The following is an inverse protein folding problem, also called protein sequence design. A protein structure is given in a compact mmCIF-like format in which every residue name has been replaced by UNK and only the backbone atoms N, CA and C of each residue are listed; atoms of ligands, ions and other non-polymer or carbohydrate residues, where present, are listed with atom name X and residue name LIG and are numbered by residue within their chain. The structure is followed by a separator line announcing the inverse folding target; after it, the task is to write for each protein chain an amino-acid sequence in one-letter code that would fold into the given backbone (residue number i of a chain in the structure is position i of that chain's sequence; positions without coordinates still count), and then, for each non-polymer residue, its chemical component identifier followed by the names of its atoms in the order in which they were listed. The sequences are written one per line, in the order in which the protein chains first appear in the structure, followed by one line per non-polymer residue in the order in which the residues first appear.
data_IF_442631777584
#
_entry.id   IF_442631777584
#
_cell.length_a   1.000
_cell.length_b   1.000
_cell.length_c   1.000
_cell.angle_alpha   90.00
_cell.angle_beta   90.00
_cell.angle_gamma   90.00
#
_symmetry.space_group_name_H-M   'P 1'
#
loop_
_entity.id
_entity.type
_entity.pdbx_description
1 polymer ?
#
# COMPACT_ATOMS: atom_id res chain seq x y z
N UNK A 1 1.14 8.02 21.97
CA UNK A 1 0.24 9.38 21.98
C UNK A 1 0.26 10.66 22.33
N UNK A 2 1.30 10.27 24.23
CA UNK A 2 1.57 11.31 25.34
C UNK A 2 2.77 12.43 24.67
N UNK A 3 4.33 11.60 24.23
CA UNK A 3 4.99 12.04 23.51
C UNK A 3 4.24 13.16 21.89
N UNK A 4 3.38 12.78 21.40
CA UNK A 4 2.90 13.59 20.50
C UNK A 4 2.00 14.33 20.81
N UNK A 5 1.18 14.21 21.62
CA UNK A 5 -0.07 15.28 22.26
C UNK A 5 -0.94 14.90 20.98
N UNK A 6 -1.14 14.18 21.14
CA UNK A 6 -2.15 13.90 20.02
C UNK A 6 -3.29 13.31 21.36
N UNK A 7 -4.10 14.00 21.24
CA UNK A 7 -5.62 14.02 21.61
C UNK A 7 -7.02 13.44 21.12
N UNK A 8 -6.81 13.21 19.99
CA UNK A 8 -7.56 12.34 19.36
C UNK A 8 -7.89 10.99 20.23
N UNK A 9 -9.39 10.93 20.26
CA UNK A 9 -9.60 9.35 21.02
C UNK A 9 -10.02 8.37 19.92
N UNK A 10 -10.42 8.74 19.30
CA UNK A 10 -10.39 7.49 17.43
C UNK A 10 -9.57 7.49 16.45
N UNK A 11 -8.67 6.26 16.60
CA UNK A 11 -8.16 5.97 15.94
C UNK A 11 -8.49 4.96 14.00
N UNK A 12 -7.67 5.49 12.90
CA UNK A 12 -8.29 4.61 11.81
C UNK A 12 -6.88 3.79 11.80
N UNK A 13 -6.97 2.39 11.15
CA UNK A 13 -5.87 1.62 10.99
C UNK A 13 -5.65 0.99 9.86
N UNK A 14 -4.61 0.49 9.10
CA UNK A 14 -4.94 0.01 7.80
C UNK A 14 -4.47 -1.29 8.32
N UNK A 15 -4.62 -2.49 7.45
CA UNK A 15 -4.18 -4.17 7.00
C UNK A 15 -3.91 -4.19 6.14
N UNK A 16 -3.05 -5.04 5.87
CA UNK A 16 -2.25 -5.90 4.84
C UNK A 16 -1.87 -6.90 4.84
N UNK A 17 -1.25 -7.62 3.69
CA UNK A 17 -0.31 -8.87 4.02
C UNK A 17 -1.14 -10.35 3.69
N UNK A 18 -1.24 -11.71 3.78
CA UNK A 18 -1.39 -12.75 3.79
C UNK A 18 -3.00 -12.81 4.58
N UNK A 19 -3.42 -12.12 5.30
CA UNK A 19 -4.18 -11.92 6.14
C UNK A 19 -5.83 -11.28 5.45
N UNK A 20 -5.01 -10.68 4.38
CA UNK A 20 -6.46 -9.24 3.52
C UNK A 20 -6.29 -10.35 2.23
N UNK A 21 -7.55 -10.00 1.83
CA UNK A 21 -7.81 -10.36 0.42
C UNK A 21 -9.62 -9.40 -0.21
N UNK A 22 -8.66 -8.66 -1.30
CA UNK A 22 -9.53 -7.87 -1.97
C UNK A 22 -9.51 -8.73 -3.25
N UNK A 23 -10.95 -8.40 -4.03
CA UNK A 23 -11.57 -8.97 -4.92
C UNK A 23 -12.47 -8.41 -5.31
N UNK A 24 -12.16 -8.53 -6.99
CA UNK A 24 -13.53 -7.76 -7.98
C UNK A 24 -14.25 -8.89 -8.48
N UNK A 25 -15.45 -8.62 -8.06
CA UNK A 25 -16.59 -9.96 -8.27
C UNK A 25 -17.43 -9.37 -9.39
N UNK A 26 -17.84 -9.94 -9.82
CA UNK A 26 -19.06 -9.79 -11.46
C UNK A 26 -20.41 -10.50 -11.33
N UNK A 27 -21.23 -10.31 -10.53
CA UNK A 27 -22.27 -10.81 -9.95
C UNK A 27 -23.77 -10.36 -10.82
N UNK A 28 -24.48 -11.08 -11.00
CA UNK A 28 -25.56 -10.83 -11.40
C UNK A 28 -26.44 -9.62 -10.81
N UNK A 29 -27.41 -8.72 -11.06
CA UNK A 29 -27.82 -7.56 -10.90
C UNK A 29 -28.89 -7.39 -9.81
N UNK A 30 -28.82 -7.44 -8.72
CA UNK A 30 -29.82 -7.37 -7.37
C UNK A 30 -29.65 -6.15 -6.96
N UNK A 31 -30.87 -6.45 -5.66
CA UNK A 31 -30.80 -5.23 -5.17
C UNK A 31 -29.77 -5.24 -3.63
N UNK A 32 -29.53 -4.06 -2.80
CA UNK A 32 -28.76 -4.32 -2.18
C UNK A 32 -29.36 -5.11 -0.95
N UNK A 33 -30.40 -5.61 -0.12
CA UNK A 33 -31.15 -6.67 0.39
C UNK A 33 -30.60 -7.74 -0.25
N UNK A 34 -30.71 -8.03 -1.09
CA UNK A 34 -30.37 -9.53 -1.96
C UNK A 34 -29.00 -9.80 -1.80
N UNK A 35 -28.28 -8.61 -2.03
CA UNK A 35 -26.63 -8.58 -2.29
C UNK A 35 -25.83 -8.85 -0.60
N UNK A 36 -26.90 -8.02 0.17
CA UNK A 36 -26.34 -8.05 1.93
C UNK A 36 -26.49 -9.64 2.53
N UNK A 37 -27.65 -10.34 1.90
CA UNK A 37 -27.95 -11.67 2.07
C UNK A 37 -27.11 -12.75 1.42
N UNK A 38 -26.67 -12.43 0.42
CA UNK A 38 -25.94 -13.72 -0.64
C UNK A 38 -24.41 -13.40 -1.02
N UNK A 39 -24.23 -11.70 -0.17
CA UNK A 39 -22.18 -11.58 0.04
C UNK A 39 -21.36 -12.69 0.49
N UNK A 40 -21.98 -13.30 1.46
CA UNK A 40 -20.99 -14.69 2.11
C UNK A 40 -21.13 -15.44 1.21
N UNK A 41 -21.64 -16.16 0.36
CA UNK A 41 -21.83 -17.14 -0.12
C UNK A 41 -21.33 -17.11 -1.25
N UNK A 42 -21.29 -15.66 -2.22
CA UNK A 42 -20.72 -15.35 -3.41
C UNK A 42 -19.21 -15.42 -2.75
N UNK A 43 -18.58 -14.52 -1.56
CA UNK A 43 -17.65 -14.58 -1.05
C UNK A 43 -17.05 -15.74 -0.83
N UNK A 44 -17.34 -16.73 -0.49
CA UNK A 44 -16.91 -18.19 -0.08
C UNK A 44 -15.80 -18.78 -1.17
N UNK A 45 -16.60 -18.40 -2.55
CA UNK A 45 -15.83 -18.89 -3.68
C UNK A 45 -14.75 -18.37 -4.11
N UNK A 46 -14.03 -16.88 -3.23
CA UNK A 46 -13.13 -16.10 -3.98
C UNK A 46 -12.01 -16.18 -2.93
N UNK A 47 -12.53 -16.40 -1.62
CA UNK A 47 -11.83 -16.39 -0.43
C UNK A 47 -11.05 -17.33 0.21
N UNK A 48 -9.75 -17.51 0.25
CA UNK A 48 -9.01 -18.97 0.92
C UNK A 48 -9.42 -18.66 2.26
N UNK A 49 -10.33 -18.68 3.09
CA UNK A 49 -10.33 -18.62 4.67
C UNK A 49 -11.60 -19.30 4.91
N UNK A 50 -11.75 -19.55 6.07
CA UNK A 50 -13.26 -20.00 6.70
C UNK A 50 -14.02 -18.42 6.60
N UNK A 51 -15.18 -18.48 6.47
CA UNK A 51 -15.38 -17.43 5.72
C UNK A 51 -16.48 -16.80 7.33
N UNK A 52 -16.19 -17.63 8.28
CA UNK A 52 -16.47 -17.10 9.52
C UNK A 52 -15.14 -16.80 10.42
N UNK A 53 -14.16 -17.01 9.68
CA UNK A 53 -12.27 -16.31 10.46
C UNK A 53 -12.28 -15.07 10.06
N UNK A 54 -13.12 -14.55 9.02
CA UNK A 54 -13.03 -13.19 8.60
C UNK A 54 -14.37 -11.96 8.87
N UNK A 55 -13.55 -11.14 8.76
CA UNK A 55 -14.99 -9.60 8.31
C UNK A 55 -14.67 -9.32 7.34
N UNK A 56 -16.18 -8.84 6.50
CA UNK A 56 -15.96 -9.02 4.96
C UNK A 56 -16.61 -7.51 5.27
N UNK A 57 -16.12 -6.81 4.07
CA UNK A 57 -16.71 -5.57 3.45
C UNK A 57 -17.05 -5.34 1.81
N UNK A 58 -17.92 -4.72 1.37
CA UNK A 58 -17.84 -4.90 -0.07
C UNK A 58 -18.66 -3.83 -0.48
N UNK A 59 -17.88 -2.70 -1.82
CA UNK A 59 -18.75 -1.93 -2.47
C UNK A 59 -18.87 -2.10 -3.79
N UNK A 60 -20.45 -1.92 -4.28
CA UNK A 60 -20.77 -1.63 -5.49
C UNK A 60 -20.14 -0.71 -6.58
N UNK A 61 -19.11 -1.21 -7.34
CA UNK A 61 -18.32 0.13 -8.25
C UNK A 61 -19.04 0.50 -9.84
N UNK A 62 -19.89 -0.47 -9.74
CA UNK A 62 -21.04 -0.43 -11.12
C UNK A 62 -22.19 -1.54 -11.21
N UNK A 63 -23.31 -1.22 -11.29
CA UNK A 63 -24.63 -1.62 -11.72
C UNK A 63 -25.49 -1.25 -12.26
N UNK A 64 -26.06 -0.18 -12.36
CA UNK A 64 -26.93 0.42 -13.45
C UNK A 64 -26.86 0.78 -14.48
N UNK A 65 -25.59 0.86 -15.20
CA UNK A 65 -25.10 1.46 -16.11
C UNK A 65 -25.19 0.40 -17.03
N UNK A 66 -24.93 -1.34 -16.65
CA UNK A 66 -24.41 -2.32 -17.29
C UNK A 66 -26.07 -2.45 -18.53
N UNK A 67 -25.28 -3.09 -19.79
CA UNK A 67 -26.52 -3.32 -20.36
C UNK A 67 -26.38 -5.04 -20.48
N UNK A 68 -25.82 -5.46 -19.50
CA UNK A 68 -25.18 -7.11 -19.42
C UNK A 68 -25.95 -7.69 -17.96
N UNK A 69 -26.73 -6.64 -17.29
CA UNK A 69 -27.51 -7.45 -16.36
C UNK A 69 -26.30 -7.79 -15.27
N UNK A 70 -25.41 -7.44 -15.12
CA UNK A 70 -24.48 -7.60 -14.34
C UNK A 70 -23.76 -6.27 -13.43
N UNK A 71 -23.33 -6.63 -12.05
CA UNK A 71 -22.87 -5.50 -11.24
C UNK A 71 -21.59 -6.09 -11.10
N UNK A 72 -20.31 -4.82 -10.86
CA UNK A 72 -19.12 -5.42 -10.33
C UNK A 72 -19.18 -4.95 -8.96
N UNK A 73 -18.38 -5.58 -7.88
CA UNK A 73 -18.30 -5.51 -6.56
C UNK A 73 -17.15 -5.86 -6.50
N UNK A 74 -16.51 -4.64 -5.30
CA UNK A 74 -15.09 -5.24 -5.09
C UNK A 74 -15.85 -5.32 -3.13
N UNK A 75 -15.11 -6.93 -3.22
CA UNK A 75 -14.95 -7.48 -1.87
C UNK A 75 -13.54 -7.46 -1.32
N UNK A 76 -13.91 -6.68 0.03
CA UNK A 76 -12.67 -7.33 1.40
C UNK A 76 -12.75 -7.70 1.95
N UNK A 77 -11.71 -8.83 2.51
CA UNK A 77 -11.96 -9.94 2.99
C UNK A 77 -10.46 -9.71 4.32
N UNK A 78 -11.19 -9.71 5.38
CA UNK A 78 -9.60 -9.61 6.54
C UNK A 78 -10.27 -10.40 7.82
N UNK A 79 -8.45 -11.40 8.16
CA UNK A 79 -8.79 -12.71 9.02
C UNK A 79 -9.28 -11.64 10.34
N UNK A 80 -10.20 -12.41 11.18
CA UNK A 80 -10.66 -11.46 12.35
C UNK A 80 -9.64 -11.28 13.50
N UNK A 81 -8.31 -12.06 13.48
CA UNK A 81 -7.09 -12.19 14.23
C UNK A 81 -6.08 -10.78 13.94
N UNK A 82 -5.98 -10.45 12.13
CA UNK A 82 -5.21 -9.46 12.31
C UNK A 82 -5.97 -8.14 12.44
N UNK A 83 -7.26 -8.43 12.29
CA UNK A 83 -7.98 -7.07 12.58
C UNK A 83 -7.70 -6.61 13.87
N UNK A 84 -8.07 -8.26 15.21
CA UNK A 84 -7.98 -8.00 16.39
C UNK A 84 -6.28 -7.57 17.01
N UNK A 85 -5.81 -7.72 16.46
CA UNK A 85 -3.65 -7.51 16.45
C UNK A 85 -3.59 -6.08 16.60
N UNK A 86 -3.94 -5.44 15.45
CA UNK A 86 -3.90 -3.79 15.01
C UNK A 86 -4.79 -3.59 16.04
N UNK A 87 -6.02 -3.66 15.94
CA UNK A 87 -6.72 -2.96 16.87
C UNK A 87 -6.76 -3.08 18.38
N UNK A 88 -6.22 -4.27 19.00
CA UNK A 88 -5.40 -4.44 20.11
C UNK A 88 -4.38 -3.00 20.70
N UNK A 89 -3.48 -2.96 19.79
CA UNK A 89 -2.48 -1.85 19.94
C UNK A 89 -3.09 -0.60 20.08
N UNK A 90 -4.12 -0.58 19.10
CA UNK A 90 -4.78 0.95 19.17
C UNK A 90 -5.48 1.02 21.05
N UNK A 91 -6.07 0.11 21.57
CA UNK A 91 -7.05 -0.19 22.74
C UNK A 91 -5.64 0.05 24.10
N UNK A 92 -4.76 -0.43 23.62
CA UNK A 92 -3.65 -0.97 24.69
C UNK A 92 -2.97 0.66 24.64
N UNK A 93 -2.72 1.19 23.51
CA UNK A 93 -2.72 2.82 23.47
C UNK A 93 -3.93 3.73 24.21
N UNK A 94 -4.61 3.25 24.83
CA UNK A 94 -5.63 3.83 25.82
C UNK A 94 -6.32 4.85 24.45
N UNK A 95 -6.57 4.27 23.00
CA UNK A 95 -7.88 4.97 22.23
C UNK A 95 -8.45 3.92 21.40
N UNK A 96 -9.32 4.23 21.41
CA UNK A 96 -10.71 4.15 20.31
C UNK A 96 -10.33 3.36 18.63
N UNK A 97 -10.12 2.11 18.29
CA UNK A 97 -10.05 1.71 16.88
C UNK A 97 -11.52 2.13 16.33
N UNK A 98 -11.71 3.32 15.50
CA UNK A 98 -12.73 3.70 15.12
C UNK A 98 -12.82 3.18 13.63
N UNK A 99 -11.70 2.66 12.64
CA UNK A 99 -11.81 2.88 11.53
C UNK A 99 -10.58 1.22 11.38
N UNK A 100 -11.24 -0.14 10.98
CA UNK A 100 -10.02 -0.75 10.13
C UNK A 100 -10.02 -0.60 8.74
N UNK A 101 -9.06 -0.17 7.79
CA UNK A 101 -8.84 -0.07 6.48
C UNK A 101 -8.07 -1.18 5.68
N UNK A 102 -7.82 -1.18 4.57
CA UNK A 102 -7.00 -1.99 3.92
C UNK A 102 -5.92 -0.81 3.30
N UNK A 103 -4.62 -0.94 3.67
CA UNK A 103 -3.54 -0.47 2.68
C UNK A 103 -3.62 0.20 1.60
N UNK A 104 -4.57 -0.75 0.98
CA UNK A 104 -4.29 -0.54 -0.72
C UNK A 104 -5.36 0.58 -0.95
N UNK A 105 -6.49 0.74 -0.58
CA UNK A 105 -7.91 1.84 -0.47
C UNK A 105 -7.45 3.22 0.05
N UNK A 106 -6.25 3.07 1.89
CA UNK A 106 -5.71 4.33 2.16
C UNK A 106 -5.18 4.78 1.52
N UNK A 107 -3.75 4.01 0.62
CA UNK A 107 -2.98 4.86 -0.40
C UNK A 107 -3.66 5.19 -1.58
N UNK A 108 -4.74 5.04 -1.94
CA UNK A 108 -5.39 5.16 -3.04
C UNK A 108 -6.03 6.42 -2.95
N UNK A 109 -6.69 6.92 -1.25
CA UNK A 109 -7.52 7.86 -0.97
C UNK A 109 -6.36 9.04 -0.62
N UNK A 110 -5.16 8.79 -0.19
CA UNK A 110 -4.10 9.81 -0.62
C UNK A 110 -3.32 10.03 -1.42
N UNK A 111 -3.92 9.48 -2.73
CA UNK A 111 -3.07 9.53 -4.14
C UNK A 111 -4.53 10.49 -4.20
N UNK A 112 -5.95 9.90 -4.28
CA UNK A 112 -7.16 11.12 -5.14
C UNK A 112 -6.64 12.47 -4.30
N UNK A 113 -6.23 12.35 -3.22
CA UNK A 113 -6.14 13.95 -2.72
C UNK A 113 -4.73 14.52 -3.36
N UNK A 114 -3.84 13.89 -3.40
CA UNK A 114 -2.64 14.84 -3.63
C UNK A 114 -2.08 14.72 -5.31
N UNK A 115 -2.89 14.17 -6.08
CA UNK A 115 -2.39 13.59 -7.17
C UNK A 115 -3.89 14.12 -8.12
N UNK A 116 -3.75 14.61 -9.60
CA UNK A 116 -4.72 14.83 -10.61
C UNK A 116 -5.03 13.34 -11.16
N UNK A 117 -6.09 12.70 -11.24
CA UNK A 117 -6.00 11.11 -11.37
C UNK A 117 -7.02 11.53 -12.85
N UNK A 118 -6.22 11.27 -13.96
CA UNK A 118 -7.07 11.35 -14.91
C UNK A 118 -8.14 9.85 -15.51
N UNK A 119 -8.89 9.62 -15.30
CA UNK A 119 -9.73 8.57 -15.92
C UNK A 119 -9.28 7.48 -16.96
N UNK A 120 -8.73 8.19 -17.87
CA UNK A 120 -7.26 7.38 -18.62
C UNK A 120 -6.38 6.82 -18.89
N UNK A 121 -5.59 7.28 -17.11
CA UNK A 121 -4.18 7.22 -16.77
C UNK A 121 -3.86 5.97 -15.59
N UNK A 122 -3.73 5.20 -16.54
CA UNK A 122 -3.60 3.59 -15.41
C UNK A 122 -2.26 4.31 -14.85
N UNK A 123 -2.82 4.36 -12.98
CA UNK A 123 -1.24 4.58 -12.21
C UNK A 123 -1.26 3.34 -11.38
N UNK A 124 0.38 2.84 -11.06
CA UNK A 124 0.61 1.83 -9.89
C UNK A 124 1.00 2.59 -8.89
N UNK A 125 0.36 2.44 -8.00
CA UNK A 125 0.88 3.24 -6.74
C UNK A 125 1.08 1.39 -6.10
N UNK A 126 2.55 2.11 -5.50
CA UNK A 126 3.61 0.91 -5.10
C UNK A 126 3.92 1.81 -3.69
N UNK A 127 3.74 0.67 -2.46
CA UNK A 127 3.42 0.77 -1.10
C UNK A 127 4.66 -0.06 -0.73
N UNK A 128 6.00 0.27 -0.74
CA UNK A 128 7.18 -0.61 0.06
C UNK A 128 6.95 -0.41 1.52
N UNK A 129 6.93 -1.43 2.11
CA UNK A 129 6.86 -1.34 3.65
C UNK A 129 8.22 -2.08 4.33
N UNK A 130 8.51 -2.46 5.45
CA UNK A 130 9.84 -2.99 6.11
C UNK A 130 9.24 -4.41 4.89
N UNK A 131 8.37 -5.13 5.65
CA UNK A 131 8.73 -6.51 5.12
C UNK A 131 7.43 -7.28 4.06
N UNK A 132 6.64 -6.19 3.72
CA UNK A 132 5.63 -6.39 2.78
C UNK A 132 5.61 -5.02 1.10
N UNK A 133 5.13 -5.27 0.06
CA UNK A 133 4.73 -4.74 -0.63
C UNK A 133 3.67 -4.68 -1.28
N UNK A 134 2.98 -3.24 -0.55
CA UNK A 134 1.59 -3.67 -1.57
C UNK A 134 0.80 -2.87 -2.98
N UNK A 135 0.61 -3.39 -4.22
CA UNK A 135 0.91 -2.98 -5.29
C UNK A 135 -0.72 -2.67 -5.75
N UNK A 136 -1.21 -1.78 -5.65
CA UNK A 136 -2.95 -1.14 -6.48
C UNK A 136 -2.71 -0.24 -8.30
N UNK A 137 -3.12 -1.15 -8.94
CA UNK A 137 -3.22 -0.48 -9.97
C UNK A 137 -4.39 -0.07 -10.66
N UNK A 138 -4.34 1.28 -10.32
CA UNK A 138 -6.00 2.31 -10.70
C UNK A 138 -5.81 3.03 -12.13
N UNK A 139 -7.37 3.37 -12.54
CA UNK A 139 -6.85 4.12 -13.89
C UNK A 139 -8.45 5.11 -13.29
N UNK A 140 -8.07 6.39 -13.52
CA UNK A 140 -8.93 7.63 -12.76
C UNK A 140 -8.96 6.99 -11.18
N UNK A 141 -10.21 7.50 -10.52
CA UNK A 141 -10.46 7.14 -8.90
C UNK A 141 -10.72 5.52 -8.90
N UNK A 142 -10.89 4.65 -10.31
CA UNK A 142 -11.22 3.08 -9.96
C UNK A 142 -10.13 2.02 -9.58
N UNK A 143 -9.75 1.54 -8.60
CA UNK A 143 -9.14 0.87 -8.82
C UNK A 143 -8.56 -1.01 -9.36
N UNK A 144 -8.09 -1.08 -10.04
CA UNK A 144 -8.48 -2.02 -11.24
C UNK A 144 -7.71 -3.76 -10.62
N UNK A 145 -6.48 -3.49 -9.70
CA UNK A 145 -5.86 -4.64 -9.56
C UNK A 145 -5.01 -4.38 -7.89
N UNK A 146 -5.15 -5.56 -7.49
CA UNK A 146 -4.40 -5.39 -5.95
C UNK A 146 -3.10 -6.71 -6.07
N UNK A 147 -2.45 -6.59 -5.13
CA UNK A 147 -1.40 -7.62 -4.78
C UNK A 147 -0.38 -7.24 -3.59
N UNK A 148 -0.50 -8.44 -2.84
CA UNK A 148 0.85 -7.96 -1.59
C UNK A 148 1.88 -8.94 -2.61
N UNK A 149 3.23 -8.50 -2.28
CA UNK A 149 3.99 -9.16 -2.15
C UNK A 149 4.87 -9.56 -0.78
N UNK A 150 5.53 -10.12 -0.53
CA UNK A 150 6.00 -10.57 1.01
C UNK A 150 7.75 -10.40 0.33
N UNK A 151 7.76 -9.41 -0.22
CA UNK A 151 9.61 -8.13 -0.29
C UNK A 151 9.21 -6.93 0.65
N UNK A 152 9.79 -6.12 1.21
CA UNK A 152 10.53 -5.73 1.54
C UNK A 152 11.79 -4.55 1.94
N UNK A 153 11.65 -3.57 2.72
CA UNK A 153 12.89 -3.06 3.13
C UNK A 153 13.76 -3.72 3.98
N UNK A 154 13.30 -5.03 4.66
CA UNK A 154 14.11 -6.19 5.32
C UNK A 154 14.86 -6.94 4.38
N UNK A 155 14.51 -7.13 2.78
CA UNK A 155 15.43 -7.95 2.11
C UNK A 155 17.01 -7.12 1.80
N UNK A 156 16.76 -5.42 1.86
CA UNK A 156 17.67 -5.09 2.10
C UNK A 156 18.72 -5.15 3.32
N UNK A 157 18.14 -5.30 3.95
CA UNK A 157 18.71 -5.25 5.73
C UNK A 157 19.65 -6.94 5.64
N UNK A 158 18.61 -7.69 5.25
CA UNK A 158 18.99 -9.02 5.09
C UNK A 158 20.50 -9.52 4.22
N UNK A 159 20.01 -8.88 2.71
CA UNK A 159 21.47 -8.74 2.12
C UNK A 159 22.26 -8.22 2.33
N UNK A 160 22.66 -6.87 3.15
CA UNK A 160 23.31 -6.27 3.43
C UNK A 160 24.32 -7.47 4.63
N UNK A 161 23.47 -7.87 5.52
CA UNK A 161 24.07 -8.00 7.09
C UNK A 161 25.06 -9.66 6.92
N UNK A 162 23.90 -10.64 5.36
CA UNK A 162 24.75 -11.30 4.89
C UNK A 162 25.61 -11.21 4.07
N UNK A 163 26.55 -10.41 3.45
CA UNK A 163 27.19 -10.01 2.71
C UNK A 163 28.59 -9.51 3.20
N UNK A 164 28.06 -8.46 4.56
CA UNK A 164 28.88 -7.87 5.30
C UNK A 164 29.33 -8.42 7.15
N UNK A 165 28.21 -9.83 7.23
CA UNK A 165 28.39 -10.24 8.27
C UNK A 165 28.18 -9.25 9.59
N UNK A 166 27.26 -8.23 9.20
CA UNK A 166 26.87 -7.52 10.16
C UNK A 166 25.58 -7.22 11.06
N UNK A 167 25.32 -6.99 12.22
CA UNK A 167 23.98 -6.50 12.97
C UNK A 167 23.07 -6.30 12.55
N UNK A 168 22.01 -6.63 12.04
CA UNK A 168 20.58 -5.74 12.09
C UNK A 168 20.42 -4.35 11.81
N UNK A 169 21.53 -3.88 13.65
CA UNK A 169 21.15 -2.27 13.49
C UNK A 169 21.93 -1.59 12.31
N UNK A 170 23.38 -2.27 12.40
CA UNK A 170 24.29 -1.70 11.59
C UNK A 170 23.83 -2.04 10.25
N UNK A 171 23.00 -2.94 9.90
CA UNK A 171 23.21 -3.24 8.53
C UNK A 171 21.99 -2.21 8.36
N UNK A 172 21.09 -1.94 9.02
CA UNK A 172 19.83 -0.61 9.00
C UNK A 172 20.52 0.62 8.64
N UNK A 173 21.65 0.88 9.14
CA UNK A 173 22.36 2.03 9.48
C UNK A 173 22.73 2.08 8.07
N UNK A 174 23.76 1.17 7.92
CA UNK A 174 23.81 1.47 6.79
C UNK A 174 23.37 1.46 5.42
N UNK A 175 22.34 1.15 5.38
CA UNK A 175 20.95 0.77 4.56
C UNK A 175 19.93 2.45 3.77
N UNK A 176 20.08 3.00 5.09
CA UNK A 176 19.42 4.38 5.41
C UNK A 176 20.81 5.88 5.45
N UNK A 177 21.91 4.49 4.57
CA UNK A 177 23.05 5.82 3.95
C UNK A 177 23.60 6.55 5.27
N UNK A 178 23.69 6.03 6.72
CA UNK A 178 24.88 6.28 7.63
C UNK A 178 26.01 5.57 7.42
N UNK A 179 26.93 5.53 8.47
CA UNK A 179 28.23 4.92 8.60
C UNK A 179 28.25 4.09 9.57
N UNK A 180 29.23 3.10 9.48
CA UNK A 180 29.28 1.86 10.58
C UNK A 180 31.49 2.10 10.60
N UNK A 181 31.50 1.76 11.59
CA UNK A 181 33.17 1.88 11.69
C UNK A 181 33.89 0.90 11.07
N UNK A 182 34.54 1.55 10.35
CA UNK A 182 35.33 0.46 9.06
C UNK A 182 34.53 0.39 8.06
N UNK A 183 33.11 0.58 7.79
CA UNK A 183 32.52 0.60 6.11
C UNK A 183 31.72 1.95 6.11
N UNK A 184 31.67 2.24 4.75
CA UNK A 184 31.22 3.65 4.16
C UNK A 184 30.22 2.79 3.47
N UNK A 185 29.08 3.77 3.29
CA UNK A 185 28.02 3.66 2.59
C UNK A 185 28.30 3.13 1.26
N UNK A 186 29.67 3.46 0.64
CA UNK A 186 29.70 3.13 -0.71
C UNK A 186 29.90 2.31 -0.99
N UNK A 187 30.75 0.90 0.33
CA UNK A 187 31.02 -0.65 0.22
C UNK A 187 29.36 -1.24 -0.20
N UNK A 188 28.01 -0.47 0.29
CA UNK A 188 26.96 -1.32 0.53
C UNK A 188 25.85 -1.26 -1.22
N UNK A 189 26.46 0.13 -1.72
CA UNK A 189 25.94 0.46 -3.04
C UNK A 189 25.45 -0.59 -3.67
N UNK A 190 26.49 -1.68 -3.97
CA UNK A 190 26.23 -2.52 -5.16
C UNK A 190 25.23 -3.66 -4.65
N UNK A 191 25.52 -4.24 -2.97
CA UNK A 191 24.11 -5.00 -2.99
C UNK A 191 22.91 -4.35 -2.94
N UNK A 192 22.73 -3.00 -2.57
CA UNK A 192 21.59 -2.00 -2.72
C UNK A 192 20.83 -2.16 -4.16
N UNK A 193 21.98 -1.94 -5.16
CA UNK A 193 21.35 -1.96 -6.39
C UNK A 193 20.88 -3.36 -6.76
N UNK A 194 21.60 -4.61 -6.39
CA UNK A 194 21.15 -5.76 -6.65
C UNK A 194 20.31 -6.36 -6.12
N UNK A 195 19.81 -5.71 -5.02
CA UNK A 195 18.36 -6.41 -4.31
C UNK A 195 17.18 -5.24 -5.16
N UNK A 196 17.53 -3.86 -5.28
CA UNK A 196 16.58 -3.68 -5.93
C UNK A 196 16.50 -3.98 -7.69
N UNK A 197 16.98 -4.75 -8.17
CA UNK A 197 17.25 -5.28 -9.54
C UNK A 197 16.06 -6.05 -9.33
N UNK A 198 16.55 -7.01 -8.04
CA UNK A 198 15.34 -8.58 -7.82
C UNK A 198 14.15 -7.39 -7.32
N UNK A 199 13.64 -7.00 -6.94
CA UNK A 199 12.39 -6.35 -6.35
C UNK A 199 11.57 -5.94 -7.20
N UNK A 200 12.73 -4.47 -8.29
CA UNK A 200 11.91 -4.36 -9.44
C UNK A 200 11.60 -5.47 -10.48
N UNK A 201 12.35 -6.67 -10.40
CA UNK A 201 11.57 -7.71 -11.28
C UNK A 201 10.27 -8.43 -10.82
N UNK A 202 10.24 -8.12 -9.70
CA UNK A 202 8.57 -8.80 -8.80
C UNK A 202 7.33 -7.39 -9.00
N UNK A 203 8.12 -6.26 -9.64
CA UNK A 203 7.05 -5.95 -9.66
C UNK A 203 6.49 -5.97 -11.16
N UNK A 204 7.49 -5.90 -11.91
CA UNK A 204 7.48 -6.31 -13.47
C UNK A 204 6.47 -7.20 -13.91
N UNK A 205 7.08 -8.45 -13.15
CA UNK A 205 6.22 -9.85 -12.93
C UNK A 205 4.26 -9.28 -12.49
N UNK A 206 4.24 -8.82 -11.95
CA UNK A 206 3.15 -8.67 -11.30
C UNK A 206 2.41 -7.46 -12.40
N UNK A 207 3.38 -6.26 -12.94
CA UNK A 207 2.71 -5.52 -13.96
C UNK A 207 2.03 -6.76 -15.60
N UNK A 208 2.93 -7.31 -16.08
CA UNK A 208 2.98 -8.39 -17.38
C UNK A 208 1.82 -9.04 -16.88
N UNK A 209 1.35 -9.83 -15.40
CA UNK A 209 0.52 -10.32 -14.82
C UNK A 209 -1.10 -9.49 -15.29
N UNK A 210 -0.54 -7.82 -14.96
CA UNK A 210 -2.47 -7.40 -15.14
C UNK A 210 -2.39 -6.64 -16.26
N UNK A 211 -1.28 -6.87 -17.38
CA UNK A 211 -1.69 -6.51 -19.00
C UNK A 211 -2.27 -7.79 -19.00
N UNK A 212 -1.78 -9.14 -18.70
CA UNK A 212 -2.72 -10.14 -19.27
C UNK A 212 -3.87 -10.80 -18.79
N UNK A 213 -4.01 -9.73 -17.72
CA UNK A 213 -5.37 -10.49 -17.19
C UNK A 213 -6.50 -9.57 -17.31
N UNK A 214 -6.43 -7.96 -17.71
CA UNK A 214 -6.96 -6.82 -17.94
C UNK A 214 -7.51 -6.46 -19.33
N UNK A 215 -8.45 -5.79 -19.70
CA UNK A 215 -8.33 -4.55 -21.03
C UNK A 215 -7.41 -3.56 -20.89
N UNK A 216 -6.77 -3.18 -19.57
CA UNK A 216 -5.23 -2.21 -19.81
C UNK A 216 -4.27 -2.88 -20.15
N UNK A 217 -3.51 -1.91 -21.57
CA UNK A 217 -2.12 -2.82 -22.12
C UNK A 217 -1.20 -2.16 -21.14
N UNK A 218 -0.86 -1.09 -20.78
CA UNK A 218 -0.20 -0.11 -20.33
C UNK A 218 -0.17 0.46 -19.01
N UNK A 219 0.86 0.60 -18.21
CA UNK A 219 0.88 1.25 -16.80
C UNK A 219 1.30 2.54 -17.31
N UNK A 220 1.05 3.96 -17.19
CA UNK A 220 1.08 5.04 -17.83
C UNK A 220 2.41 6.13 -16.73
N UNK A 221 2.02 5.74 -15.45
CA UNK A 221 2.46 6.16 -14.23
C UNK A 221 3.01 5.00 -13.18
N UNK A 222 3.98 5.51 -12.91
CA UNK A 222 3.98 5.09 -11.08
C UNK A 222 4.56 6.17 -9.79
N UNK A 223 3.90 5.51 -8.73
CA UNK A 223 4.17 6.26 -7.73
C UNK A 223 4.67 5.62 -6.54
N UNK A 224 5.51 5.85 -6.15
CA UNK A 224 6.60 4.69 -4.92
C UNK A 224 6.13 5.36 -3.84
N UNK A 225 5.24 5.08 -2.83
CA UNK A 225 5.36 5.26 -1.42
C UNK A 225 5.69 4.37 -0.42
N UNK A 226 5.90 4.88 0.88
CA UNK A 226 6.68 3.73 1.66
C UNK A 226 7.91 4.19 2.54
N UNK A 227 8.08 3.78 3.79
CA UNK A 227 9.38 3.69 4.12
C UNK A 227 10.50 3.20 3.23
N UNK A 228 10.55 2.55 2.35
CA UNK A 228 12.15 1.69 1.32
C UNK A 228 11.97 2.47 -0.12
N UNK A 229 10.78 3.73 -0.32
CA UNK A 229 10.98 4.40 -1.36
C UNK A 229 11.94 5.20 -1.37
N UNK A 230 12.82 5.18 -0.66
CA UNK A 230 13.77 6.21 -0.37
C UNK A 230 15.22 5.56 -0.67
N UNK A 231 15.08 4.00 -0.70
CA UNK A 231 16.46 3.35 -0.73
C UNK A 231 17.15 4.00 -1.98
N UNK A 232 18.77 4.42 -1.55
CA UNK A 232 19.25 4.27 -2.86
C UNK A 232 19.58 4.14 -4.28
N UNK A 233 19.00 4.46 -5.20
CA UNK A 233 19.12 3.86 -6.55
C UNK A 233 17.62 3.13 -6.92
N UNK A 234 16.87 3.08 -6.05
CA UNK A 234 15.48 2.09 -5.99
C UNK A 234 14.95 2.48 -7.34
N UNK A 235 14.63 4.10 -7.36
CA UNK A 235 14.03 4.97 -8.65
C UNK A 235 14.34 4.88 -9.89
N UNK A 236 15.84 4.92 -9.72
CA UNK A 236 16.97 4.53 -11.30
C UNK A 236 16.24 3.51 -11.99
N UNK A 237 16.45 2.60 -11.06
CA UNK A 237 16.50 1.09 -11.03
C UNK A 237 15.35 0.96 -12.03
N UNK A 238 14.29 1.50 -11.16
CA UNK A 238 12.78 1.14 -11.63
C UNK A 238 12.57 1.92 -12.90
N UNK A 239 12.98 3.13 -12.71
CA UNK A 239 12.47 3.89 -14.02
C UNK A 239 13.30 3.33 -15.23
N UNK A 240 14.56 3.05 -15.24
CA UNK A 240 15.16 2.40 -16.21
C UNK A 240 14.72 0.84 -16.82
N UNK A 241 14.09 0.17 -16.04
CA UNK A 241 13.47 -0.96 -16.37
C UNK A 241 12.19 -1.12 -16.67
N UNK A 242 11.36 0.20 -16.34
CA UNK A 242 9.78 0.63 -17.35
C UNK A 242 9.79 1.52 -18.43
N UNK A 243 11.15 2.61 -18.55
CA UNK A 243 11.48 2.91 -19.74
C UNK A 243 11.08 4.46 -19.51
N UNK A 244 10.11 4.97 -18.28
CA UNK A 244 9.41 6.18 -17.93
C UNK A 244 9.92 6.89 -16.93
N UNK A 245 9.53 7.79 -16.44
CA UNK A 245 9.78 8.47 -14.98
C UNK A 245 8.88 7.98 -14.05
N UNK A 246 9.44 7.42 -12.86
CA UNK A 246 8.68 6.99 -11.78
C UNK A 246 8.79 8.13 -10.44
N UNK A 247 7.93 8.30 -9.77
CA UNK A 247 8.02 9.71 -9.00
C UNK A 247 7.70 8.36 -7.31
N UNK A 248 8.79 9.27 -6.40
CA UNK A 248 8.23 8.88 -5.33
C UNK A 248 7.30 10.09 -4.76
N UNK A 249 6.05 9.36 -3.73
CA UNK A 249 4.91 9.54 -3.90
C UNK A 249 5.20 10.90 -2.44
N UNK A 250 4.46 11.77 -3.00
CA UNK A 250 4.51 13.23 -1.77
C UNK A 250 3.58 12.88 -1.00
N UNK A 251 3.17 12.23 -0.05
CA UNK A 251 1.25 12.37 0.95
C UNK A 251 1.16 14.21 1.04
N UNK A 252 1.81 15.07 0.95
CA UNK A 252 1.77 16.39 1.57
C UNK A 252 1.46 17.16 0.61
N UNK A 253 1.68 16.99 -0.58
CA UNK A 253 1.41 18.12 -2.10
C UNK A 253 0.48 18.57 -2.23
N UNK A 254 -0.54 18.75 -1.71
CA UNK A 254 -1.83 19.54 -1.69
C UNK A 254 -2.31 19.56 -0.76
N UNK A 255 -1.48 19.35 0.89
CA UNK A 255 -1.64 19.45 2.00
C UNK A 255 -1.16 20.76 2.14
N UNK A 256 -1.78 21.73 3.26
CA UNK A 256 -1.08 22.95 3.37
C UNK A 256 -0.48 22.61 4.87
N UNK A 257 0.50 22.35 5.28
CA UNK A 257 1.51 22.46 6.10
C UNK A 257 2.24 23.23 6.86
N UNK A 258 1.99 23.70 8.29
CA UNK A 258 1.92 24.51 8.92
C UNK A 258 3.69 24.72 9.22
N UNK A 259 4.16 25.92 8.72
CA UNK A 259 5.85 25.44 9.12
C UNK A 259 6.48 26.18 10.33
N UNK A 260 5.62 26.97 11.14
CA UNK A 260 5.47 26.90 12.30
C UNK A 260 5.70 26.11 13.39
N UNK A 261 5.27 24.88 12.83
CA UNK A 261 4.65 23.55 13.50
C UNK A 261 5.47 22.33 12.78
N UNK A 262 6.32 22.47 12.14
CA UNK A 262 6.91 21.66 11.02
C UNK A 262 8.14 22.11 10.47
N UNK A 263 9.24 21.46 10.58
CA UNK A 263 10.14 21.88 9.86
C UNK A 263 10.02 21.29 8.04
N UNK A 264 10.35 22.13 7.08
CA UNK A 264 9.84 21.70 5.58
C UNK A 264 10.81 20.36 5.45
N UNK A 265 12.26 20.43 5.79
CA UNK A 265 12.81 19.21 5.79
C UNK A 265 11.74 18.16 6.29
N UNK A 266 11.91 17.86 7.65
CA UNK A 266 11.17 16.87 7.94
C UNK A 266 9.80 16.19 7.33
N UNK A 267 8.81 17.03 7.24
CA UNK A 267 8.15 17.03 6.32
C UNK A 267 8.24 16.27 4.55
N UNK A 268 9.29 16.57 3.93
CA UNK A 268 9.39 16.36 2.83
C UNK A 268 10.72 14.93 3.44
N UNK A 269 10.79 14.54 3.95
CA UNK A 269 11.77 13.37 4.27
C UNK A 269 10.65 11.82 4.78
N UNK A 270 9.34 12.58 5.82
CA UNK A 270 8.28 11.57 6.05
C UNK A 270 7.02 11.23 5.02
N UNK A 271 7.50 11.99 3.85
CA UNK A 271 6.27 12.52 2.69
C UNK A 271 5.74 11.38 2.35
N UNK A 272 6.99 10.25 1.77
CA UNK A 272 6.61 8.93 0.73
C UNK A 272 6.21 8.00 2.40
N UNK A 273 6.75 7.82 3.42
CA UNK A 273 6.57 6.76 4.68
C UNK A 273 5.30 6.90 4.96
N UNK A 274 4.00 8.21 4.97
CA UNK A 274 3.18 8.94 5.39
C UNK A 274 1.84 8.79 4.97
N UNK A 275 2.32 8.14 3.39
CA UNK A 275 1.04 8.39 2.60
C UNK A 275 -0.16 7.44 2.94
N UNK A 276 0.01 6.32 3.61
CA UNK A 276 -1.34 5.54 4.43
C UNK A 276 -2.08 6.16 5.30
N UNK A 277 -0.85 6.53 6.35
CA UNK A 277 -1.74 7.58 7.16
C UNK A 277 -2.61 8.71 6.60
N UNK A 278 -1.90 9.47 5.69
CA UNK A 278 -2.83 10.43 4.93
C UNK A 278 -4.07 9.79 4.97
N UNK A 279 -4.31 8.78 3.54
CA UNK A 279 -5.43 7.91 3.61
C UNK A 279 -6.16 7.64 4.33
N UNK A 280 -5.76 7.50 5.38
CA UNK A 280 -6.40 6.56 6.96
C UNK A 280 -7.16 7.87 7.48
N UNK A 281 -6.19 9.20 7.59
CA UNK A 281 -6.89 10.16 8.26
C UNK A 281 -8.24 11.29 6.82
N UNK A 282 -8.23 10.76 6.18
CA UNK A 282 -9.06 11.15 5.10
C UNK A 282 -10.88 10.23 5.45
N UNK A 283 -10.50 9.07 6.28
CA UNK A 283 -11.60 8.30 6.58
C UNK A 283 -13.05 8.53 7.85
N UNK A 284 -13.76 9.02 7.59
CA UNK A 284 -15.08 9.18 8.28
C UNK A 284 -15.71 7.78 8.77
N UNK A 285 -16.04 8.05 10.40
CA UNK A 285 -17.06 6.84 10.56
C UNK A 285 -18.25 7.10 9.54
N UNK A 286 -18.46 6.20 9.40
CA UNK A 286 -19.62 5.52 8.76
C UNK A 286 -20.93 5.00 9.84
#
# INVERSE_FOLDING_TARGET
FEKTGVKNSKIAVAVAGNGVIIKKMLLPQMSMEELNESIRWEAEQYIPFEIDEVNLDYEIISGDDRQDGQMEVILAAAKKDVISEYSGVVVQGGREPAVVDVTAFALQNACELNYSVADEVTTALINIGAATTNINIMSGNRSLFWRDLSIGGNYYTNAIQKELNLSFDDAETLKRGGSVEGISFESVIPILNSVSEDMVGEFLKTFEFFKATSQYSNIDRILVAGGTANIYGLEQVLTDKVGFKVEIFNAFKEIEVNENMFDPQFVNEISSMTATAVGLAMRKEM
#
